data_IF_273109579563
#
_entry.id   IF_273109579563
#
_cell.length_a   1.000
_cell.length_b   1.000
_cell.length_c   1.000
_cell.angle_alpha   90.00
_cell.angle_beta   90.00
_cell.angle_gamma   90.00
#
_symmetry.space_group_name_H-M   'P 1'
#
loop_
_entity.id
_entity.type
_entity.pdbx_description
1 polymer ?
#
# COMPACT_ATOMS: atom_id res chain seq x y z
N UNK A 1 2.65 -13.24 13.04
CA UNK A 1 4.13 -13.79 12.52
C UNK A 1 5.10 -13.64 13.97
N UNK A 2 6.15 -14.51 13.87
CA UNK A 2 7.12 -15.21 14.39
C UNK A 2 8.49 -13.28 14.27
N UNK A 3 8.20 -12.31 15.05
CA UNK A 3 9.02 -11.36 14.75
C UNK A 3 10.65 -11.74 15.31
N UNK A 4 11.12 -12.31 15.67
CA UNK A 4 12.17 -13.15 15.69
C UNK A 4 13.01 -13.74 15.03
N UNK A 5 12.19 -13.78 13.83
CA UNK A 5 12.79 -14.32 12.37
C UNK A 5 12.41 -13.24 11.48
N UNK A 6 13.86 -13.56 10.34
CA UNK A 6 13.47 -12.53 9.12
C UNK A 6 12.42 -13.51 8.31
N UNK A 7 11.95 -12.41 8.03
CA UNK A 7 10.71 -12.73 7.08
C UNK A 7 10.20 -12.16 5.81
N UNK A 8 9.74 -12.54 4.61
CA UNK A 8 9.74 -11.86 3.41
C UNK A 8 8.27 -11.00 3.77
N UNK A 9 8.04 -9.82 3.21
CA UNK A 9 6.97 -9.10 3.57
C UNK A 9 6.24 -8.35 2.44
N UNK A 10 5.14 -8.08 2.64
CA UNK A 10 4.53 -7.17 1.39
C UNK A 10 5.75 -6.09 1.14
N UNK A 11 5.68 -4.75 1.87
CA UNK A 11 6.42 -3.69 1.78
C UNK A 11 6.83 -3.47 3.47
N UNK A 12 8.07 -2.84 2.88
CA UNK A 12 8.93 -2.07 4.11
C UNK A 12 8.13 -0.70 4.56
N UNK A 13 7.62 -0.75 6.24
CA UNK A 13 7.69 0.72 6.65
C UNK A 13 8.33 1.32 6.24
N UNK A 14 8.62 2.58 5.09
CA UNK A 14 9.17 3.81 5.40
C UNK A 14 9.81 4.44 6.51
N UNK A 15 9.11 4.39 7.65
CA UNK A 15 9.87 4.67 9.02
C UNK A 15 11.03 4.40 9.44
N UNK A 16 11.16 2.80 8.91
CA UNK A 16 12.44 1.76 9.31
C UNK A 16 12.33 0.95 8.10
N UNK A 17 12.94 1.56 6.93
CA UNK A 17 13.24 0.83 6.00
C UNK A 17 14.44 1.18 5.21
N UNK A 18 15.49 0.28 4.61
CA UNK A 18 16.45 0.81 3.87
C UNK A 18 16.24 0.35 2.34
N UNK A 19 16.61 0.96 1.27
CA UNK A 19 16.52 0.57 0.40
C UNK A 19 17.65 0.40 -0.69
N UNK A 20 17.75 -0.53 -1.45
CA UNK A 20 19.20 -0.67 -2.77
C UNK A 20 18.56 0.66 -3.62
N UNK A 21 20.24 1.27 -3.86
CA UNK A 21 20.03 2.62 -4.51
C UNK A 21 19.43 1.50 -5.90
N UNK A 22 19.96 0.47 -6.55
CA UNK A 22 19.53 -0.20 -7.95
C UNK A 22 17.88 -0.31 -8.05
N UNK A 23 17.13 -0.25 -6.79
CA UNK A 23 16.07 -0.21 -6.44
C UNK A 23 15.38 0.95 -7.24
N UNK A 24 15.71 2.18 -7.21
CA UNK A 24 15.12 3.47 -7.38
C UNK A 24 15.66 3.65 -8.94
N UNK A 25 16.50 3.27 -9.67
CA UNK A 25 17.19 3.09 -11.09
C UNK A 25 15.92 2.45 -11.99
N UNK A 26 15.58 1.10 -11.04
CA UNK A 26 14.42 0.17 -11.86
C UNK A 26 12.90 0.76 -12.17
N UNK A 27 12.72 0.86 -10.80
CA UNK A 27 11.61 1.32 -9.97
C UNK A 27 11.16 3.13 -9.90
N UNK A 28 12.15 3.64 -10.41
CA UNK A 28 11.54 5.05 -9.77
C UNK A 28 11.72 5.33 -8.06
N UNK A 29 11.69 6.23 -7.83
CA UNK A 29 11.47 7.03 -6.62
C UNK A 29 9.72 6.79 -6.03
N UNK A 30 9.72 7.70 -4.52
CA UNK A 30 8.52 7.53 -4.00
C UNK A 30 7.89 8.35 -4.97
N UNK A 31 6.03 8.65 -5.03
CA UNK A 31 5.72 8.78 -5.83
C UNK A 31 4.98 10.30 -5.42
N UNK A 32 5.27 11.54 -5.49
CA UNK A 32 4.96 12.33 -4.79
C UNK A 32 3.46 13.03 -4.48
N UNK A 33 2.45 12.24 -5.33
CA UNK A 33 1.14 12.41 -5.53
C UNK A 33 0.39 11.40 -4.52
N UNK A 34 1.49 11.23 -3.53
CA UNK A 34 1.25 10.11 -2.02
C UNK A 34 1.10 11.07 -1.36
N UNK A 35 1.71 12.18 -0.97
CA UNK A 35 2.86 13.18 -0.23
C UNK A 35 2.92 12.46 0.88
N UNK A 36 1.94 11.47 1.78
CA UNK A 36 2.34 10.71 2.83
C UNK A 36 1.03 9.15 2.97
N UNK A 37 1.69 8.19 3.66
CA UNK A 37 0.54 7.37 3.56
C UNK A 37 0.44 5.94 2.35
N UNK A 38 0.46 5.59 2.54
CA UNK A 38 0.55 4.18 1.56
C UNK A 38 1.82 4.44 0.03
N UNK A 39 2.97 5.44 0.43
CA UNK A 39 3.67 5.57 -0.80
C UNK A 39 4.66 4.54 -0.48
N UNK A 40 5.13 4.05 0.84
CA UNK A 40 6.10 2.60 0.67
C UNK A 40 5.50 1.36 0.20
N UNK A 41 4.28 1.25 0.27
CA UNK A 41 3.48 0.04 -0.14
C UNK A 41 2.87 0.00 -1.48
N UNK A 42 3.20 1.33 -1.55
CA UNK A 42 3.18 1.57 -3.39
C UNK A 42 4.61 1.43 -3.84
N UNK A 43 5.51 1.34 -3.62
CA UNK A 43 7.10 1.46 -3.89
C UNK A 43 7.66 0.09 -3.75
N UNK A 44 6.96 -0.16 -2.59
CA UNK A 44 7.36 -2.20 -2.16
C UNK A 44 6.16 -2.95 -3.13
N UNK A 45 5.00 -2.59 -3.94
CA UNK A 45 4.31 -3.22 -4.85
C UNK A 45 5.32 -2.83 -6.10
N UNK A 46 5.89 -2.07 -6.24
CA UNK A 46 6.69 -1.84 -7.84
C UNK A 46 7.90 -2.76 -7.85
N UNK A 47 8.54 -2.81 -6.44
CA UNK A 47 9.58 -3.74 -6.13
C UNK A 47 9.31 -5.31 -6.58
N UNK A 48 8.34 -5.60 -5.84
CA UNK A 48 7.67 -6.65 -6.51
C UNK A 48 7.51 -7.21 -8.10
N UNK A 49 7.18 -6.28 -8.28
CA UNK A 49 6.59 -6.25 -9.92
C UNK A 49 7.85 -6.47 -10.82
N UNK A 50 9.09 -6.03 -10.43
CA UNK A 50 10.37 -6.27 -10.91
C UNK A 50 10.78 -7.67 -10.19
N UNK A 51 10.59 -8.07 -9.00
CA UNK A 51 10.79 -9.51 -8.79
C UNK A 51 11.89 -9.37 -7.52
N UNK A 52 11.80 -7.86 -7.33
CA UNK A 52 12.77 -7.72 -5.63
C UNK A 52 11.89 -8.10 -4.48
N UNK A 53 12.25 -8.26 -3.14
CA UNK A 53 11.83 -8.60 -2.48
C UNK A 53 12.05 -7.86 -1.08
N UNK A 54 11.00 -7.94 -0.39
CA UNK A 54 10.83 -6.79 0.69
C UNK A 54 11.83 -8.04 2.01
N UNK A 55 12.11 -7.31 2.76
CA UNK A 55 12.71 -8.35 3.67
C UNK A 55 12.42 -8.15 4.90
N UNK A 56 12.08 -8.55 6.51
CA UNK A 56 11.95 -7.77 7.75
C UNK A 56 13.19 -8.54 8.50
N UNK A 57 14.29 -7.37 9.08
CA UNK A 57 15.06 -7.80 9.60
C UNK A 57 15.02 -7.53 10.98
N UNK A 58 14.82 -8.56 12.05
CA UNK A 58 14.58 -8.66 13.06
C UNK A 58 15.36 -8.08 14.24
N UNK A 59 16.62 -7.91 13.71
CA UNK A 59 17.66 -7.47 14.44
C UNK A 59 18.00 -6.08 14.45
N UNK A 60 17.77 -4.99 13.97
CA UNK A 60 17.24 -3.83 13.19
C UNK A 60 16.03 -3.09 13.96
N UNK A 61 16.85 -2.89 14.94
CA UNK A 61 15.81 -2.34 16.00
C UNK A 61 16.04 -0.61 15.78
N UNK A 62 14.58 0.20 15.66
CA UNK A 62 14.32 1.25 15.06
C UNK A 62 13.13 2.08 16.51
N UNK A 63 13.29 3.49 17.25
CA UNK A 63 13.06 3.83 18.15
C UNK A 63 11.86 4.94 17.47
N UNK A 64 10.57 4.66 17.04
CA UNK A 64 9.93 5.56 16.37
C UNK A 64 8.94 6.09 17.28
N UNK A 65 9.01 7.30 17.20
CA UNK A 65 7.58 8.93 17.69
C UNK A 65 6.90 8.58 17.04
N UNK A 66 5.93 7.59 17.09
CA UNK A 66 4.42 7.44 16.74
C UNK A 66 3.14 8.97 16.65
N UNK A 67 3.23 9.47 15.31
CA UNK A 67 2.04 10.14 15.20
C UNK A 67 3.15 12.04 15.87
N UNK A 68 4.09 11.83 16.10
CA UNK A 68 4.85 13.04 16.47
C UNK A 68 4.76 14.39 15.66
N UNK A 69 4.62 13.99 14.18
CA UNK A 69 4.29 15.11 13.12
C UNK A 69 2.27 15.78 13.22
N UNK A 70 2.07 14.67 12.95
CA UNK A 70 0.50 14.21 12.88
C UNK A 70 -0.51 14.59 14.27
N UNK A 71 0.30 14.61 15.71
CA UNK A 71 -0.62 14.84 16.72
C UNK A 71 -1.18 13.65 16.82
N UNK A 72 -2.83 13.12 16.62
CA UNK A 72 -3.46 12.03 17.48
C UNK A 72 -2.79 10.68 16.05
N UNK A 73 -3.56 9.33 16.63
CA UNK A 73 -3.68 8.37 15.81
C UNK A 73 -4.29 8.34 14.76
N UNK A 74 -5.51 8.90 14.70
CA UNK A 74 -6.34 9.24 13.60
C UNK A 74 -6.96 10.95 13.85
N UNK A 75 -6.85 11.26 12.50
CA UNK A 75 -7.67 12.33 12.09
C UNK A 75 -8.00 12.57 10.81
N UNK A 76 -9.34 13.77 10.76
CA UNK A 76 -9.70 13.92 9.36
C UNK A 76 -8.56 13.61 7.90
N UNK A 77 -7.17 14.50 7.98
CA UNK A 77 -5.65 14.39 7.06
C UNK A 77 -5.54 13.11 6.87
N UNK A 78 -5.39 12.28 8.30
CA UNK A 78 -4.45 11.17 7.95
C UNK A 78 -5.72 9.95 7.19
N UNK A 79 -7.33 10.34 7.62
CA UNK A 79 -7.91 9.20 7.22
C UNK A 79 -8.68 9.64 5.50
N UNK A 80 -8.34 10.66 5.31
CA UNK A 80 -8.87 11.11 3.98
C UNK A 80 -7.56 11.02 3.30
N UNK A 81 -7.00 11.39 3.49
CA UNK A 81 -5.26 10.48 2.69
C UNK A 81 -5.13 9.37 2.38
N UNK A 82 -5.27 8.47 3.49
CA UNK A 82 -4.79 7.19 3.12
C UNK A 82 -5.94 6.21 2.42
N UNK A 83 -7.15 6.83 2.28
CA UNK A 83 -8.66 6.08 1.83
C UNK A 83 -8.15 6.74 0.32
N UNK A 84 -7.61 8.10 -0.14
CA UNK A 84 -7.32 8.60 -1.32
C UNK A 84 -5.91 7.55 -1.98
N UNK A 85 -4.99 7.46 -1.62
CA UNK A 85 -3.83 6.95 -1.47
C UNK A 85 -4.10 5.34 -1.91
N UNK A 86 -5.10 4.63 -0.88
CA UNK A 86 -5.42 3.31 -1.39
C UNK A 86 -6.28 2.97 -2.84
N UNK A 87 -7.28 3.66 -3.13
CA UNK A 87 -6.92 3.87 -4.44
C UNK A 87 -5.96 4.25 -5.51
N UNK A 88 -4.93 5.18 -5.52
CA UNK A 88 -3.97 5.22 -6.24
C UNK A 88 -2.86 3.64 -6.55
N UNK A 89 -2.79 3.38 -5.19
CA UNK A 89 -1.83 1.93 -5.10
C UNK A 89 -2.66 1.19 -5.79
N UNK A 90 -4.10 0.68 -5.81
CA UNK A 90 -4.61 -0.58 -6.44
C UNK A 90 -4.92 0.12 -8.05
N UNK A 91 -4.96 1.44 -8.39
CA UNK A 91 -5.50 2.20 -9.80
C UNK A 91 -3.75 2.29 -10.40
N UNK A 92 -2.90 2.07 -9.33
CA UNK A 92 -1.24 2.67 -10.23
C UNK A 92 -0.67 0.90 -10.73
N UNK A 93 -0.89 0.30 -9.28
CA UNK A 93 0.09 -1.27 -9.90
C UNK A 93 -0.80 -2.20 -9.64
N UNK A 94 -2.37 -2.37 -9.62
CA UNK A 94 -2.90 -3.55 -10.28
C UNK A 94 -2.87 -3.67 -11.61
N UNK A 95 -2.83 -4.34 -12.45
CA UNK A 95 -3.34 -4.22 -14.19
C UNK A 95 -4.74 -4.88 -14.32
N UNK A 96 -5.76 -4.82 -14.77
CA UNK A 96 -7.07 -4.64 -14.73
C UNK A 96 -7.32 -6.37 -14.60
N UNK A 97 -7.22 -6.90 -15.02
CA UNK A 97 -7.54 -8.78 -14.59
C UNK A 97 -6.96 -8.34 -13.28
N UNK A 98 -6.16 -8.30 -12.45
CA UNK A 98 -5.94 -8.42 -10.57
C UNK A 98 -6.64 -7.50 -10.05
N UNK A 99 -7.37 -6.20 -10.98
CA UNK A 99 -8.17 -5.48 -10.15
C UNK A 99 -9.50 -6.36 -10.04
N UNK A 100 -9.58 -6.83 -11.24
CA UNK A 100 -11.11 -7.43 -11.40
C UNK A 100 -11.07 -8.95 -10.42
N UNK A 101 -10.20 -9.50 -10.47
CA UNK A 101 -10.10 -10.76 -9.70
C UNK A 101 -10.26 -9.98 -8.39
N UNK A 102 -9.85 -9.05 -7.57
CA UNK A 102 -9.26 -8.82 -5.85
C UNK A 102 -10.83 -7.72 -6.01
N UNK A 103 -11.56 -7.47 -6.78
CA UNK A 103 -12.48 -6.63 -6.72
C UNK A 103 -13.82 -6.84 -5.76
N UNK A 104 -13.91 -7.88 -5.36
CA UNK A 104 -14.97 -8.54 -4.33
C UNK A 104 -14.21 -8.24 -2.76
N UNK A 105 -12.85 -8.86 -2.79
CA UNK A 105 -11.89 -8.69 -1.59
C UNK A 105 -11.82 -6.95 -1.03
N UNK A 106 -11.41 -5.95 -2.34
CA UNK A 106 -11.16 -5.02 -1.75
C UNK A 106 -12.59 -4.09 -1.52
N UNK A 107 -13.81 -4.41 -2.29
CA UNK A 107 -14.92 -3.88 -2.06
C UNK A 107 -15.23 -3.83 -0.70
N UNK A 108 -15.28 -5.15 0.18
CA UNK A 108 -15.71 -5.99 1.45
C UNK A 108 -14.11 -5.01 2.14
N UNK A 109 -13.06 -4.67 2.09
CA UNK A 109 -11.87 -4.14 2.91
C UNK A 109 -12.20 -2.46 2.47
N UNK A 110 -12.85 -1.80 1.80
CA UNK A 110 -13.16 -0.58 1.96
C UNK A 110 -14.51 -0.28 2.76
N UNK A 111 -15.59 -1.50 2.79
CA UNK A 111 -16.86 -1.82 3.53
C UNK A 111 -16.79 -1.56 5.28
N UNK A 112 -15.41 -2.08 5.25
CA UNK A 112 -14.97 -2.53 6.85
C UNK A 112 -14.64 -1.34 7.52
N UNK A 113 -13.81 -1.04 6.52
CA UNK A 113 -12.80 0.35 6.51
C UNK A 113 -13.79 0.98 7.15
N UNK A 114 -14.98 1.80 6.19
CA UNK A 114 -15.25 2.33 6.07
C UNK A 114 -16.66 2.02 7.83
N UNK A 115 -17.25 0.64 7.86
CA UNK A 115 -17.75 0.94 9.33
C UNK A 115 -16.88 1.51 10.30
N UNK A 116 -15.56 1.33 10.27
CA UNK A 116 -14.91 1.47 11.42
C UNK A 116 -14.86 2.83 11.26
N UNK A 117 -14.97 3.20 10.33
CA UNK A 117 -14.22 5.17 10.45
C UNK A 117 -15.70 5.70 10.97
N UNK A 118 -16.60 4.96 10.67
CA UNK A 118 -17.76 5.64 11.15
C UNK A 118 -18.39 5.26 12.26
N UNK A 119 -17.94 4.38 12.80
CA UNK A 119 -17.92 4.48 14.76
C UNK A 119 -16.76 5.22 15.31
N UNK A 120 -15.96 6.08 14.67
CA UNK A 120 -14.75 6.81 15.18
C UNK A 120 -14.98 7.75 14.89
N UNK A 121 -16.61 8.58 14.66
CA UNK A 121 -16.46 9.65 13.74
C UNK A 121 -15.58 10.03 12.69
N UNK A 122 -15.20 9.49 11.79
CA UNK A 122 -14.11 10.06 10.78
C UNK A 122 -14.75 9.09 9.21
N UNK A 123 -15.96 8.70 9.14
CA UNK A 123 -16.70 7.74 7.99
C UNK A 123 -16.69 9.29 6.50
N UNK A 124 -17.05 10.44 7.12
CA UNK A 124 -17.29 10.97 5.99
C UNK A 124 -15.80 11.49 5.80
N UNK A 125 -14.73 11.91 6.11
CA UNK A 125 -13.43 12.22 5.61
C UNK A 125 -13.17 10.49 4.67
N UNK A 126 -13.43 9.14 5.65
CA UNK A 126 -13.37 8.21 4.65
C UNK A 126 -13.61 8.49 3.07
N UNK A 127 -14.94 8.43 2.94
CA UNK A 127 -15.47 8.33 1.73
C UNK A 127 -15.25 9.78 0.98
N UNK A 128 -14.86 10.65 1.51
CA UNK A 128 -14.66 12.29 0.86
C UNK A 128 -12.73 11.40 0.49
N UNK A 129 -11.94 11.24 0.76
CA UNK A 129 -11.03 10.70 0.40
C UNK A 129 -11.18 10.00 -0.84
N UNK A 130 -11.67 8.86 -0.58
CA UNK A 130 -11.85 7.58 -1.91
C UNK A 130 -12.47 8.21 -2.77
N UNK A 131 -13.50 9.29 -2.62
CA UNK A 131 -14.13 9.92 -3.92
C UNK A 131 -12.66 11.02 -4.68
N UNK A 132 -12.26 11.35 -4.22
CA UNK A 132 -10.96 12.14 -4.58
C UNK A 132 -10.22 10.91 -5.19
N UNK A 133 -9.31 10.04 -4.65
CA UNK A 133 -8.85 8.92 -5.42
C UNK A 133 -9.36 8.65 -6.17
N UNK A 134 -11.25 8.46 -6.76
CA UNK A 134 -11.28 7.87 -7.48
C UNK A 134 -11.04 9.59 -8.98
N UNK A 135 -11.35 10.24 -8.38
CA UNK A 135 -11.65 11.43 -9.94
C UNK A 135 -10.14 12.02 -9.72
N UNK A 136 -9.32 11.74 -8.84
CA UNK A 136 -7.91 11.92 -9.52
C UNK A 136 -6.82 10.73 -9.93
N UNK A 137 -7.20 9.33 -9.68
CA UNK A 137 -6.43 8.57 -10.08
C UNK A 137 -5.88 8.56 -10.80
N UNK A 138 -6.04 9.20 -12.06
CA UNK A 138 -5.88 9.43 -13.94
C UNK A 138 -4.21 10.12 -13.82
N UNK A 139 -4.29 10.75 -12.60
CA UNK A 139 -2.92 11.77 -12.54
C UNK A 139 -1.87 10.89 -12.08
N UNK A 140 -2.12 9.53 -11.38
CA UNK A 140 -1.13 8.58 -11.10
C UNK A 140 -0.28 8.16 -12.23
N UNK A 141 1.06 8.34 -12.58
CA UNK A 141 1.34 7.55 -13.40
C UNK A 141 1.26 5.60 -13.30
N UNK A 142 0.48 5.55 -14.01
CA UNK A 142 0.42 3.57 -14.20
C UNK A 142 1.59 2.81 -14.22
N UNK A 143 1.51 1.88 -13.27
CA UNK A 143 2.88 0.58 -13.89
C UNK A 143 2.15 0.14 -15.37
N UNK A 144 3.37 0.52 -16.16
CA UNK A 144 2.88 -0.67 -17.35
C UNK A 144 2.96 -2.19 -16.98
N UNK A 145 2.14 -2.72 -17.32
CA UNK A 145 2.27 -4.30 -17.60
C UNK A 145 2.53 -4.80 -18.76
N UNK A 146 3.83 -5.66 -18.17
CA UNK A 146 4.61 -6.53 -19.50
C UNK A 146 4.57 -7.99 -19.47
N UNK A 147 4.13 -8.49 -20.10
CA UNK A 147 4.21 -9.94 -20.28
C UNK A 147 5.54 -10.88 -19.49
N UNK A 148 6.63 -10.23 -19.43
CA UNK A 148 7.95 -10.37 -18.69
C UNK A 148 7.30 -10.49 -17.36
N UNK A 149 6.84 -9.68 -16.38
CA UNK A 149 6.23 -9.23 -15.51
C UNK A 149 5.65 -10.63 -15.21
N UNK A 150 4.76 -11.09 -15.43
CA UNK A 150 3.27 -12.25 -15.35
C UNK A 150 3.47 -12.85 -14.58
N UNK A 151 4.55 -13.75 -14.17
CA UNK A 151 4.88 -14.74 -12.94
C UNK A 151 5.32 -13.71 -11.50
N UNK A 152 5.64 -12.50 -11.88
CA UNK A 152 5.56 -11.68 -10.45
C UNK A 152 3.81 -11.29 -9.57
N UNK A 153 3.59 -10.70 -10.97
CA UNK A 153 2.14 -10.50 -10.52
C UNK A 153 1.04 -11.33 -10.07
N UNK A 154 1.77 -12.77 -10.71
CA UNK A 154 0.90 -14.06 -10.18
C UNK A 154 1.55 -14.44 -8.36
N UNK A 155 2.36 -14.69 -8.37
CA UNK A 155 2.83 -14.80 -7.21
C UNK A 155 2.82 -13.44 -5.77
N UNK A 156 2.91 -12.35 -6.22
CA UNK A 156 2.19 -11.21 -5.75
C UNK A 156 0.43 -11.68 -5.18
N UNK A 157 -0.35 -11.69 -6.44
CA UNK A 157 -1.69 -12.16 -6.45
C UNK A 157 -1.78 -13.76 -5.36
N UNK A 158 -1.00 -14.65 -5.35
CA UNK A 158 -0.66 -15.78 -4.29
C UNK A 158 -0.81 -15.14 -2.84
N UNK A 159 0.14 -13.86 -2.73
CA UNK A 159 0.44 -13.40 -1.23
C UNK A 159 -0.96 -12.08 -0.95
N UNK A 160 -1.90 -11.94 -1.72
CA UNK A 160 -2.74 -10.99 -1.43
C UNK A 160 -3.50 -12.25 -1.11
N UNK A 161 -4.19 -13.52 -1.75
CA UNK A 161 -5.06 -14.04 -1.15
C UNK A 161 -4.75 -14.97 -0.03
N UNK A 162 -3.04 -15.44 0.24
CA UNK A 162 -2.76 -15.66 1.23
C UNK A 162 -2.79 -14.91 2.73
N UNK A 163 -2.81 -13.70 2.53
CA UNK A 163 -2.90 -12.63 3.58
C UNK A 163 -4.19 -12.22 3.66
N UNK A 164 -5.27 -12.32 2.61
CA UNK A 164 -7.00 -12.29 3.45
C UNK A 164 -7.28 -13.10 3.92
N UNK A 165 -6.99 -14.34 3.99
CA UNK A 165 -7.37 -15.90 4.41
C UNK A 165 -6.79 -15.57 5.88
N UNK A 166 -5.35 -15.55 6.32
CA UNK A 166 -4.62 -15.98 7.35
C UNK A 166 -5.04 -14.21 8.10
N UNK A 167 -5.82 -13.37 8.06
CA UNK A 167 -6.31 -11.70 8.73
C UNK A 167 -7.49 -11.83 8.78
#
# INVERSE_FOLDING_TARGET
>A
GDYREPAEVFSACAGAAMYRRELFAKVGLFDELHFAYLEDLDLGYRAKIQGYRNVYCPTAKVYHVGSGTSGSKYNSFKVKLSARNSVYVNYKNMPLPQLILNAPALAAGYFVKWCFFMKIGFGKDYVDGLKEGISTRKKCKKVFFRGRDIRNYWQIQKELWENTITY
#
